data_IF_265307706474
#
_entry.id   IF_265307706474
#
_cell.length_a   1.000
_cell.length_b   1.000
_cell.length_c   1.000
_cell.angle_alpha   90.00
_cell.angle_beta   90.00
_cell.angle_gamma   90.00
#
_symmetry.space_group_name_H-M   'P 1'
#
loop_
_entity.id
_entity.type
_entity.pdbx_description
1 polymer ?
#
# COMPACT_ATOMS: atom_id res chain seq x y z
N UNK A 1 -20.76 -38.67 -57.08
CA UNK A 1 -20.20 -38.28 -56.74
C UNK A 1 -20.92 -36.66 -55.81
N UNK A 2 -21.17 -36.62 -54.81
CA UNK A 2 -21.56 -35.93 -53.62
C UNK A 2 -20.67 -34.96 -53.01
N UNK A 3 -20.03 -33.68 -53.53
CA UNK A 3 -18.84 -32.83 -52.87
C UNK A 3 -19.66 -32.33 -51.39
N UNK A 4 -19.23 -32.44 -50.26
CA UNK A 4 -19.64 -32.54 -49.04
C UNK A 4 -19.08 -30.90 -49.02
N UNK A 5 -19.35 -29.71 -48.78
CA UNK A 5 -19.13 -28.62 -48.55
C UNK A 5 -19.51 -28.26 -47.02
N UNK A 6 -18.17 -29.00 -46.28
CA UNK A 6 -18.74 -28.47 -44.51
C UNK A 6 -18.00 -27.31 -44.99
N UNK A 7 -18.29 -26.07 -44.06
CA UNK A 7 -17.67 -24.41 -43.68
C UNK A 7 -17.18 -24.61 -42.89
N UNK A 8 -15.53 -24.21 -42.83
CA UNK A 8 -14.84 -24.39 -41.72
C UNK A 8 -15.00 -22.95 -40.96
N UNK A 9 -15.66 -23.24 -39.72
CA UNK A 9 -15.36 -21.84 -38.82
C UNK A 9 -14.20 -21.51 -38.37
N UNK A 10 -14.10 -19.89 -38.78
CA UNK A 10 -12.66 -19.62 -38.24
C UNK A 10 -12.75 -19.41 -37.27
N UNK A 11 -11.55 -20.38 -36.36
CA UNK A 11 -11.88 -19.82 -35.15
C UNK A 11 -10.87 -18.61 -34.41
N UNK A 12 -11.72 -18.16 -33.55
CA UNK A 12 -11.14 -16.57 -32.88
C UNK A 12 -9.56 -16.72 -33.00
N UNK A 13 -8.97 -15.66 -33.46
CA UNK A 13 -7.15 -15.54 -33.12
C UNK A 13 -6.88 -15.86 -32.12
N UNK A 14 -6.08 -16.85 -31.57
CA UNK A 14 -5.48 -16.97 -30.12
C UNK A 14 -4.26 -15.99 -30.17
N UNK A 15 -4.51 -15.10 -29.39
CA UNK A 15 -3.46 -13.80 -29.01
C UNK A 15 -2.30 -14.77 -28.38
N UNK A 16 -1.02 -14.71 -28.98
CA UNK A 16 0.30 -15.10 -28.23
C UNK A 16 1.03 -14.89 -27.82
N UNK A 17 0.78 -14.48 -26.42
CA UNK A 17 1.32 -13.79 -25.32
C UNK A 17 2.78 -13.55 -25.25
N UNK A 18 3.49 -14.55 -26.13
CA UNK A 18 5.34 -14.47 -26.71
C UNK A 18 5.69 -13.86 -27.25
N UNK A 19 5.28 -12.81 -27.82
CA UNK A 19 5.25 -12.07 -29.22
C UNK A 19 3.84 -11.03 -29.32
N UNK A 20 4.49 -9.54 -28.46
CA UNK A 20 3.67 -8.59 -28.90
C UNK A 20 4.14 -7.60 -30.07
N UNK A 21 3.61 -8.25 -30.68
CA UNK A 21 3.37 -7.75 -32.35
C UNK A 21 2.12 -7.20 -32.20
N UNK A 22 2.91 -5.86 -32.45
CA UNK A 22 1.63 -4.59 -32.27
C UNK A 22 -0.21 -5.16 -32.15
N UNK A 23 -0.36 -5.39 -31.85
CA UNK A 23 -2.25 -5.69 -31.49
C UNK A 23 -2.63 -4.18 -32.03
N UNK A 24 -2.86 -4.23 -32.94
CA UNK A 24 -3.95 -3.25 -33.75
C UNK A 24 -4.86 -2.93 -32.75
N UNK A 25 -5.03 -1.71 -32.32
CA UNK A 25 -6.24 -1.63 -31.51
C UNK A 25 -7.71 -2.35 -32.28
N UNK A 26 -8.19 -3.03 -31.41
CA UNK A 26 -9.46 -3.08 -32.25
C UNK A 26 -10.79 -1.86 -32.05
N UNK A 27 -11.19 -1.35 -32.70
CA UNK A 27 -12.02 -0.02 -33.29
C UNK A 27 -13.31 -0.83 -32.78
N UNK A 28 -13.97 -0.86 -31.70
CA UNK A 28 -14.58 -1.35 -31.28
C UNK A 28 -15.98 0.25 -31.52
N UNK A 29 -17.06 -0.42 -32.08
CA UNK A 29 -18.23 0.55 -32.76
C UNK A 29 -18.96 1.27 -31.28
N UNK A 30 -18.30 0.79 -30.34
CA UNK A 30 -19.56 1.37 -28.85
C UNK A 30 -18.59 2.59 -28.82
N UNK A 31 -17.14 1.87 -28.27
CA UNK A 31 -16.27 2.83 -27.65
C UNK A 31 -16.20 4.10 -28.77
N UNK A 32 -16.53 4.32 -29.92
CA UNK A 32 -16.33 5.38 -31.09
C UNK A 32 -17.80 6.06 -30.81
N UNK A 33 -19.00 5.44 -30.86
CA UNK A 33 -20.09 5.98 -30.11
C UNK A 33 -20.21 6.87 -29.37
N UNK A 34 -19.49 6.75 -27.62
CA UNK A 34 -19.22 6.92 -26.14
C UNK A 34 -18.21 8.35 -26.72
N UNK A 35 -17.27 7.71 -27.52
CA UNK A 35 -16.39 9.22 -28.00
C UNK A 35 -16.99 9.94 -28.23
N UNK A 36 -18.16 9.56 -29.65
CA UNK A 36 -18.74 10.56 -30.04
C UNK A 36 -19.76 11.31 -29.34
N UNK A 37 -20.57 10.74 -28.49
CA UNK A 37 -21.60 10.74 -28.09
C UNK A 37 -20.99 12.23 -26.80
N UNK A 38 -19.80 11.77 -26.23
CA UNK A 38 -19.13 12.85 -24.90
C UNK A 38 -18.51 13.92 -25.91
N UNK A 39 -18.08 13.66 -26.50
CA UNK A 39 -17.57 15.48 -27.54
C UNK A 39 -18.48 16.05 -27.71
N UNK A 40 -20.06 15.54 -28.16
CA UNK A 40 -20.97 16.39 -28.20
C UNK A 40 -21.78 17.07 -26.62
N UNK A 41 -21.82 16.46 -26.12
CA UNK A 41 -22.23 16.29 -24.99
C UNK A 41 -21.55 17.51 -24.23
N UNK A 42 -19.87 17.23 -24.30
CA UNK A 42 -18.99 18.32 -23.75
C UNK A 42 -19.10 19.63 -24.27
N UNK A 43 -19.25 19.62 -25.96
CA UNK A 43 -19.02 20.57 -26.14
C UNK A 43 -20.61 21.69 -26.53
N UNK A 44 -21.62 20.97 -26.09
CA UNK A 44 -22.79 21.60 -25.41
C UNK A 44 -22.84 22.34 -24.44
N UNK A 45 -22.72 21.38 -23.21
CA UNK A 45 -22.15 22.49 -21.92
C UNK A 45 -21.01 23.48 -21.92
N UNK A 46 -19.85 23.28 -22.48
CA UNK A 46 -18.62 24.48 -22.73
C UNK A 46 -19.97 25.15 -23.13
N UNK A 47 -20.52 25.33 -24.52
CA UNK A 47 -21.42 26.39 -25.29
C UNK A 47 -22.39 27.10 -23.80
N UNK A 48 -22.84 26.25 -22.96
CA UNK A 48 -23.99 26.64 -22.13
C UNK A 48 -22.94 27.06 -21.00
N UNK A 49 -22.06 26.70 -20.56
CA UNK A 49 -21.33 27.41 -19.58
C UNK A 49 -20.71 29.09 -20.15
N UNK A 50 -20.69 29.14 -21.30
CA UNK A 50 -20.10 30.41 -21.92
C UNK A 50 -21.52 31.19 -22.04
N UNK A 51 -22.67 30.65 -22.60
CA UNK A 51 -23.64 31.54 -22.45
C UNK A 51 -24.56 32.26 -21.52
N UNK A 52 -24.49 31.20 -20.41
CA UNK A 52 -24.30 31.56 -18.85
C UNK A 52 -23.63 32.51 -18.42
N UNK A 53 -22.64 32.56 -18.36
CA UNK A 53 -21.59 33.78 -18.25
C UNK A 53 -22.20 35.33 -18.83
N UNK A 54 -22.22 34.92 -20.06
CA UNK A 54 -22.24 36.46 -20.66
C UNK A 54 -23.97 37.06 -20.79
N UNK A 55 -24.81 36.36 -19.90
CA UNK A 55 -26.48 36.48 -19.68
C UNK A 55 -26.10 37.10 -18.37
N UNK A 56 -24.97 36.58 -17.53
CA UNK A 56 -24.90 36.90 -16.27
C UNK A 56 -23.91 38.79 -16.16
N UNK A 57 -23.65 38.61 -17.40
CA UNK A 57 -23.17 39.85 -17.32
C UNK A 57 -23.97 40.76 -18.66
N UNK A 58 -25.26 40.46 -18.80
CA UNK A 58 -25.56 41.31 -19.86
C UNK A 58 -26.01 42.83 -19.69
N UNK A 59 -26.14 43.23 -18.41
CA UNK A 59 -26.58 44.47 -17.84
C UNK A 59 -24.74 45.84 -17.94
N UNK A 60 -23.98 45.13 -18.07
CA UNK A 60 -22.66 45.89 -18.37
C UNK A 60 -22.38 46.35 -19.84
N UNK A 61 -22.27 47.38 -20.31
CA UNK A 61 -22.33 47.99 -20.98
C UNK A 61 -20.90 48.81 -21.32
N UNK A 62 -20.32 49.13 -22.55
CA UNK A 62 -19.83 49.92 -23.00
C UNK A 62 -20.23 51.89 -22.47
N UNK A 63 -19.44 52.47 -23.00
CA UNK A 63 -19.60 53.89 -23.32
C UNK A 63 -20.67 54.31 -24.31
N UNK A 64 -20.70 53.27 -25.72
CA UNK A 64 -21.69 53.52 -26.43
C UNK A 64 -23.08 52.06 -26.31
N UNK A 65 -23.08 52.16 -24.95
CA UNK A 65 -24.32 51.23 -24.98
C UNK A 65 -24.69 49.96 -25.41
N UNK A 66 -23.20 49.52 -26.20
CA UNK A 66 -22.87 48.24 -26.73
C UNK A 66 -22.65 47.09 -25.37
N UNK A 67 -23.46 46.31 -25.81
CA UNK A 67 -22.78 45.07 -24.85
C UNK A 67 -21.03 44.75 -24.25
N UNK A 68 -20.86 44.76 -23.04
CA UNK A 68 -19.51 44.39 -22.95
C UNK A 68 -18.48 43.87 -23.02
N UNK A 69 -19.19 42.68 -22.40
CA UNK A 69 -18.94 41.02 -22.48
C UNK A 69 -19.77 40.22 -23.63
N UNK A 70 -18.84 40.33 -24.62
CA UNK A 70 -19.40 39.03 -26.41
C UNK A 70 -18.24 37.83 -26.20
N UNK A 71 -18.99 36.96 -27.10
CA UNK A 71 -18.42 35.70 -27.93
C UNK A 71 -17.54 36.38 -29.01
N UNK A 72 -16.07 35.97 -29.04
CA UNK A 72 -15.07 35.87 -29.82
C UNK A 72 -14.70 35.06 -30.68
N UNK A 73 -15.45 34.35 -30.68
CA UNK A 73 -14.80 32.85 -31.63
C UNK A 73 -14.44 32.17 -31.19
N UNK A 74 -13.32 31.13 -31.09
CA UNK A 74 -13.41 29.91 -30.89
C UNK A 74 -11.46 30.03 -30.14
N UNK A 75 -11.02 29.73 -28.90
CA UNK A 75 -9.49 29.35 -29.03
C UNK A 75 -9.43 27.72 -30.16
N UNK A 76 -7.80 27.63 -30.21
CA UNK A 76 -7.82 26.80 -30.95
C UNK A 76 -8.28 25.28 -30.09
N UNK A 77 -8.79 24.57 -31.25
CA UNK A 77 -8.79 22.47 -30.62
C UNK A 77 -7.78 22.31 -29.48
N UNK A 78 -8.07 21.53 -28.89
CA UNK A 78 -7.37 21.12 -28.15
C UNK A 78 -7.71 19.71 -27.66
N UNK A 79 -6.99 18.92 -27.31
CA UNK A 79 -7.24 17.20 -26.87
C UNK A 79 -7.19 17.18 -25.41
N UNK A 80 -8.32 16.43 -24.89
CA UNK A 80 -8.20 16.14 -23.53
C UNK A 80 -8.02 14.42 -23.43
N UNK A 81 -7.11 13.77 -22.53
CA UNK A 81 -7.39 12.20 -22.40
C UNK A 81 -8.36 12.04 -21.56
N UNK A 82 -8.89 10.96 -21.85
CA UNK A 82 -10.04 10.65 -21.06
C UNK A 82 -10.35 9.17 -20.60
N UNK A 83 -11.30 8.65 -19.59
CA UNK A 83 -11.23 7.03 -19.77
C UNK A 83 -11.43 6.86 -21.13
N UNK A 84 -12.44 6.95 -21.79
CA UNK A 84 -12.50 6.44 -22.92
C UNK A 84 -11.93 6.21 -24.67
N UNK A 85 -10.59 7.52 -24.14
CA UNK A 85 -9.32 8.05 -25.19
C UNK A 85 -9.91 9.23 -25.24
N UNK A 86 -9.15 9.91 -26.12
CA UNK A 86 -8.84 11.35 -26.51
C UNK A 86 -10.32 11.95 -26.75
N UNK A 87 -10.50 13.39 -26.56
CA UNK A 87 -12.16 13.56 -26.82
C UNK A 87 -11.26 15.38 -27.29
N UNK A 88 -11.68 15.48 -28.09
CA UNK A 88 -11.11 17.08 -29.03
C UNK A 88 -12.33 18.26 -28.57
N UNK A 89 -12.21 19.00 -28.33
CA UNK A 89 -12.72 20.17 -27.60
C UNK A 89 -12.07 21.63 -27.90
N UNK A 90 -13.28 22.49 -28.68
CA UNK A 90 -13.30 23.80 -28.80
C UNK A 90 -14.35 24.68 -28.23
N UNK A 91 -13.33 25.22 -27.27
CA UNK A 91 -13.77 26.31 -26.08
C UNK A 91 -14.40 27.64 -27.37
N UNK A 92 -15.38 28.12 -26.77
CA UNK A 92 -15.55 29.53 -26.98
C UNK A 92 -14.98 30.46 -26.44
N UNK A 93 -14.30 31.30 -26.93
CA UNK A 93 -13.59 32.88 -26.62
C UNK A 93 -14.73 33.73 -26.22
N UNK A 94 -14.44 34.39 -24.69
CA UNK A 94 -15.15 35.67 -24.45
C UNK A 94 -13.95 36.67 -23.90
N UNK A 95 -14.64 37.77 -24.81
CA UNK A 95 -13.98 39.11 -24.93
C UNK A 95 -14.90 40.13 -23.98
N UNK A 96 -14.36 40.55 -22.61
CA UNK A 96 -14.72 41.74 -22.20
C UNK A 96 -13.69 43.12 -23.01
N UNK A 97 -14.39 44.08 -23.36
CA UNK A 97 -14.19 44.99 -24.12
C UNK A 97 -12.87 46.15 -23.19
N UNK A 98 -13.53 45.76 -21.97
CA UNK A 98 -12.50 47.10 -20.92
C UNK A 98 -11.48 46.31 -20.91
N UNK A 99 -11.41 44.74 -20.73
CA UNK A 99 -10.39 44.14 -20.10
C UNK A 99 -10.41 43.61 -18.86
N UNK A 100 -11.13 44.25 -17.87
CA UNK A 100 -11.45 44.00 -16.40
C UNK A 100 -11.82 42.78 -16.14
N UNK A 101 -12.76 41.77 -16.95
CA UNK A 101 -13.49 41.06 -16.77
C UNK A 101 -12.51 39.56 -17.50
N UNK A 102 -12.03 38.73 -16.93
CA UNK A 102 -11.79 37.25 -17.48
C UNK A 102 -12.40 36.49 -17.48
N UNK A 103 -12.78 35.74 -18.40
CA UNK A 103 -13.70 33.94 -18.29
C UNK A 103 -12.86 33.36 -18.12
N UNK A 104 -12.96 32.40 -17.20
CA UNK A 104 -12.45 31.03 -17.35
C UNK A 104 -13.28 29.73 -16.55
N UNK A 105 -13.63 28.64 -17.86
CA UNK A 105 -14.04 27.81 -17.86
C UNK A 105 -13.89 26.96 -16.50
N UNK A 106 -14.83 26.47 -15.85
CA UNK A 106 -14.72 26.05 -14.95
C UNK A 106 -15.24 24.01 -14.97
N UNK A 107 -15.53 23.96 -16.36
CA UNK A 107 -14.99 22.47 -17.12
C UNK A 107 -14.07 22.36 -18.02
N UNK A 108 -13.13 23.42 -18.42
CA UNK A 108 -12.23 23.08 -19.07
C UNK A 108 -11.00 24.15 -18.37
N UNK A 109 -10.42 23.79 -17.26
CA UNK A 109 -9.73 24.92 -16.74
C UNK A 109 -8.43 24.79 -18.00
N UNK A 110 -7.55 26.05 -17.86
CA UNK A 110 -6.46 26.77 -18.61
C UNK A 110 -5.35 25.38 -18.72
N UNK A 111 -4.84 24.55 -19.36
CA UNK A 111 -3.69 23.65 -19.21
C UNK A 111 -4.37 22.40 -18.88
N UNK A 112 -5.78 22.31 -18.48
CA UNK A 112 -6.10 20.49 -18.46
C UNK A 112 -6.28 19.72 -20.04
N UNK A 113 -4.88 18.82 -19.46
CA UNK A 113 -4.59 17.81 -20.91
C UNK A 113 -5.45 16.21 -20.45
N UNK A 114 -5.80 16.00 -19.26
CA UNK A 114 -6.41 14.66 -18.71
C UNK A 114 -7.47 15.08 -17.78
N UNK A 115 -8.06 14.37 -17.69
CA UNK A 115 -9.19 14.04 -17.01
C UNK A 115 -8.56 13.24 -15.35
N UNK A 116 -9.42 13.74 -14.29
CA UNK A 116 -8.73 13.43 -13.05
C UNK A 116 -8.54 11.98 -12.80
N UNK A 117 -9.75 11.13 -13.03
CA UNK A 117 -9.66 9.86 -13.23
C UNK A 117 -8.52 8.72 -14.02
N UNK A 118 -7.76 9.84 -15.16
CA UNK A 118 -6.75 9.26 -15.48
C UNK A 118 -5.48 9.89 -14.69
N UNK A 119 -5.30 11.09 -14.09
CA UNK A 119 -4.16 11.23 -13.62
C UNK A 119 -4.01 10.73 -11.87
N UNK A 120 -5.23 9.94 -11.82
CA UNK A 120 -5.70 8.97 -10.73
C UNK A 120 -5.02 7.50 -11.17
N UNK A 121 -5.27 6.82 -12.29
CA UNK A 121 -4.71 5.97 -12.24
C UNK A 121 -3.47 5.60 -13.03
N UNK A 122 -2.81 6.59 -13.06
CA UNK A 122 -1.24 6.78 -14.09
C UNK A 122 -0.61 6.56 -12.36
N UNK A 123 -0.70 6.94 -11.69
CA UNK A 123 -0.18 6.72 -10.31
C UNK A 123 -0.34 5.31 -10.07
N UNK A 124 -1.37 4.87 -9.96
CA UNK A 124 -1.72 3.66 -9.33
C UNK A 124 -1.14 2.29 -10.75
N UNK A 125 -1.17 2.65 -11.91
CA UNK A 125 -0.54 1.68 -12.97
C UNK A 125 1.02 1.23 -12.31
N UNK A 126 1.61 2.80 -12.31
CA UNK A 126 3.37 2.63 -11.71
C UNK A 126 3.81 1.48 -10.53
N UNK A 127 2.76 1.93 -9.37
CA UNK A 127 2.53 1.48 -8.45
C UNK A 127 2.28 -0.85 -8.49
N UNK A 128 1.70 -0.70 -9.44
CA UNK A 128 1.15 -2.18 -10.10
C UNK A 128 2.32 -2.49 -10.78
N UNK A 129 3.66 -2.34 -10.77
CA UNK A 129 4.08 -2.71 -12.00
C UNK A 129 5.01 -2.23 -13.32
N UNK A 130 4.19 -1.53 -13.96
CA UNK A 130 4.40 -0.68 -15.05
C UNK A 130 5.39 0.16 -14.87
N UNK A 131 6.55 -0.67 -15.60
CA UNK A 131 7.55 0.44 -15.65
C UNK A 131 7.43 1.82 -16.63
N UNK A 132 8.35 2.17 -16.90
CA UNK A 132 8.20 3.97 -17.46
C UNK A 132 7.91 3.68 -18.92
N UNK A 133 8.57 2.34 -19.63
CA UNK A 133 8.81 2.40 -21.15
C UNK A 133 7.40 1.55 -21.58
N UNK A 134 6.84 0.41 -20.42
CA UNK A 134 5.49 -0.33 -20.74
C UNK A 134 4.15 1.04 -20.57
N UNK A 135 4.30 1.78 -20.30
CA UNK A 135 3.23 2.88 -19.91
C UNK A 135 2.51 2.86 -21.34
N UNK A 136 3.55 3.54 -22.00
CA UNK A 136 2.95 3.86 -23.85
C UNK A 136 2.45 2.52 -23.95
N UNK A 137 2.83 1.15 -23.74
CA UNK A 137 1.96 0.11 -24.54
C UNK A 137 0.51 0.13 -24.01
N UNK A 138 0.35 0.03 -22.49
CA UNK A 138 -0.34 -0.04 -21.76
C UNK A 138 -1.65 1.05 -21.87
N UNK A 139 -1.26 2.16 -21.51
CA UNK A 139 -2.30 3.39 -22.01
C UNK A 139 -2.03 3.10 -23.38
N UNK A 140 -1.84 3.02 -24.42
CA UNK A 140 -1.91 2.76 -25.85
C UNK A 140 -3.25 1.43 -26.76
N UNK A 141 -2.88 0.63 -25.42
CA UNK A 141 -4.05 -0.63 -25.03
C UNK A 141 -5.40 -0.33 -24.69
N UNK A 142 -5.52 0.83 -23.71
CA UNK A 142 -6.73 0.65 -22.67
C UNK A 142 -7.16 2.01 -23.27
N UNK A 143 -6.63 3.39 -23.76
CA UNK A 143 -7.22 4.28 -24.38
C UNK A 143 -6.82 4.94 -25.76
N UNK A 144 -5.96 3.87 -26.18
CA UNK A 144 -6.43 3.76 -28.02
C UNK A 144 -4.59 4.34 -28.62
N UNK A 145 -4.45 4.45 -29.65
CA UNK A 145 -3.11 4.52 -30.58
C UNK A 145 -2.46 5.93 -30.58
N UNK A 146 -3.50 6.78 -30.14
CA UNK A 146 -2.83 8.19 -29.64
C UNK A 146 -2.90 9.08 -28.22
N UNK A 147 -2.97 8.21 -27.28
CA UNK A 147 -2.73 8.04 -25.70
C UNK A 147 -0.97 8.46 -25.58
N UNK A 148 -1.04 9.67 -25.20
CA UNK A 148 0.52 10.44 -24.49
C UNK A 148 1.13 8.97 -23.70
N UNK A 149 1.98 8.86 -23.55
CA UNK A 149 2.75 7.75 -22.81
C UNK A 149 3.04 8.73 -21.72
N UNK A 150 3.17 8.22 -20.72
CA UNK A 150 4.16 9.13 -19.23
C UNK A 150 5.64 9.13 -19.49
N UNK A 151 5.42 10.73 -19.69
CA UNK A 151 7.11 11.04 -19.92
C UNK A 151 7.83 10.52 -18.81
N UNK A 152 8.96 10.45 -19.20
CA UNK A 152 10.23 10.64 -17.53
C UNK A 152 10.05 11.29 -16.37
N UNK A 153 9.72 12.88 -17.17
CA UNK A 153 9.37 14.29 -16.23
C UNK A 153 8.07 13.75 -15.12
N UNK A 154 6.96 13.23 -16.13
CA UNK A 154 5.82 13.33 -15.39
C UNK A 154 5.91 12.20 -14.03
N UNK A 155 6.89 11.16 -14.36
CA UNK A 155 7.10 9.89 -13.33
C UNK A 155 7.83 10.21 -12.18
N UNK A 156 9.13 11.68 -12.49
CA UNK A 156 9.67 12.60 -11.83
C UNK A 156 9.08 13.11 -10.44
N UNK A 157 7.88 13.50 -11.22
CA UNK A 157 6.70 14.93 -10.61
C UNK A 157 6.41 13.55 -9.54
N UNK A 158 5.56 13.40 -10.01
CA UNK A 158 4.96 11.94 -9.08
C UNK A 158 5.57 11.71 -8.02
N UNK A 159 6.91 10.84 -8.42
CA UNK A 159 7.59 10.72 -6.69
C UNK A 159 8.21 11.86 -6.09
N UNK A 160 8.39 13.45 -6.29
CA UNK A 160 8.33 14.14 -5.43
C UNK A 160 7.09 14.37 -4.82
N UNK A 161 5.75 14.36 -5.04
CA UNK A 161 4.72 14.55 -4.41
C UNK A 161 4.37 13.23 -3.80
N UNK A 162 4.95 11.80 -3.57
CA UNK A 162 4.92 11.02 -2.54
C UNK A 162 5.54 11.16 -1.81
N UNK A 163 7.05 11.86 -2.14
CA UNK A 163 8.29 12.54 -0.90
C UNK A 163 7.14 13.16 -0.02
N UNK A 164 6.99 14.62 -0.45
CA UNK A 164 5.95 15.28 0.05
C UNK A 164 4.81 14.89 0.82
N UNK A 165 4.24 14.00 0.50
CA UNK A 165 3.50 13.34 0.64
C UNK A 165 3.54 12.54 2.10
N UNK A 166 5.01 11.54 1.82
CA UNK A 166 5.40 10.89 2.97
C UNK A 166 5.93 12.02 4.31
N UNK A 167 6.84 12.68 4.03
CA UNK A 167 7.60 13.85 5.13
C UNK A 167 6.30 14.50 5.94
N UNK A 168 5.14 15.06 5.24
CA UNK A 168 4.11 15.34 5.88
C UNK A 168 3.16 14.30 6.39
N UNK A 169 3.33 13.21 6.64
CA UNK A 169 2.86 11.55 6.93
C UNK A 169 3.45 12.20 8.25
N UNK A 170 4.75 11.65 8.08
CA UNK A 170 5.83 11.09 8.60
C UNK A 170 5.57 12.54 10.19
N UNK A 171 5.75 13.65 9.67
CA UNK A 171 5.11 14.33 10.77
C UNK A 171 3.91 14.36 11.90
N UNK A 172 3.00 13.40 11.03
CA UNK A 172 1.19 13.98 11.60
C UNK A 172 1.06 13.64 13.11
N UNK A 173 0.42 13.90 14.07
CA UNK A 173 0.13 13.66 14.99
C UNK A 173 -0.30 12.79 15.51
N UNK A 174 0.37 12.09 16.46
CA UNK A 174 -0.41 10.54 16.92
C UNK A 174 -1.11 11.18 18.29
N UNK A 175 -1.49 12.09 18.71
CA UNK A 175 -1.69 12.48 20.28
C UNK A 175 -3.53 11.86 20.08
N UNK A 176 -3.88 11.14 21.64
CA UNK A 176 -5.06 11.14 21.43
C UNK A 176 -5.31 9.99 20.72
N UNK A 177 -4.32 9.24 20.02
CA UNK A 177 -4.52 7.33 19.80
C UNK A 177 -3.91 6.37 20.46
N UNK A 178 -4.53 5.78 21.05
CA UNK A 178 -4.37 4.49 21.62
C UNK A 178 -4.05 3.59 21.13
N UNK A 179 -2.42 2.98 21.14
CA UNK A 179 -1.91 1.42 20.72
C UNK A 179 -1.78 0.73 21.34
N UNK A 180 -2.62 -0.10 21.12
CA UNK A 180 -2.59 -1.22 22.25
C UNK A 180 -1.74 -2.30 22.11
N UNK A 181 -1.08 -2.63 20.18
CA UNK A 181 -0.38 -4.03 19.70
C UNK A 181 0.75 -3.00 18.86
N UNK A 182 1.95 -3.24 18.63
CA UNK A 182 2.60 -2.99 17.98
C UNK A 182 3.17 -3.98 16.85
N UNK A 183 3.69 -3.81 15.91
CA UNK A 183 4.36 -4.83 15.07
C UNK A 183 5.66 -4.06 14.43
N UNK A 184 6.75 -4.72 14.37
CA UNK A 184 7.85 -4.39 14.06
C UNK A 184 8.65 -5.11 13.40
N UNK A 185 9.12 -4.75 12.14
CA UNK A 185 9.98 -5.03 11.10
C UNK A 185 11.04 -4.75 10.05
N UNK A 186 12.36 -5.01 9.64
CA UNK A 186 12.71 -4.52 9.04
C UNK A 186 13.25 -5.23 7.56
N UNK A 187 12.39 -3.89 6.20
CA UNK A 187 12.35 -5.15 5.29
C UNK A 187 13.49 -4.76 4.14
N UNK A 188 14.69 -5.74 3.79
CA UNK A 188 15.58 -5.04 3.14
C UNK A 188 14.77 -5.12 1.03
N UNK A 189 15.58 -3.89 0.68
CA UNK A 189 15.58 -4.27 -0.78
C UNK A 189 16.52 -3.80 -1.24
N UNK A 190 16.93 -4.32 -2.57
CA UNK A 190 18.05 -3.78 -3.43
C UNK A 190 17.89 -2.35 -4.00
N UNK A 191 18.57 -1.91 -4.16
CA UNK A 191 19.12 0.05 -4.29
C UNK A 191 19.66 -0.32 -5.98
N UNK A 192 19.16 0.30 -6.64
CA UNK A 192 19.97 -0.27 -7.51
C UNK A 192 21.39 0.97 -8.20
N UNK A 193 22.11 2.17 -7.83
CA UNK A 193 22.83 3.01 -7.54
C UNK A 193 23.78 2.47 -6.30
N UNK A 194 23.27 1.72 -5.52
CA UNK A 194 24.16 1.39 -4.00
C UNK A 194 24.63 0.14 -3.94
N UNK A 195 25.69 -0.23 -3.26
CA UNK A 195 26.26 -1.66 -3.17
C UNK A 195 25.57 -2.64 -2.07
N UNK A 196 24.99 -1.47 -1.42
CA UNK A 196 24.34 -2.64 -0.15
C UNK A 196 22.47 -2.19 -0.28
N UNK A 197 22.08 -3.33 0.27
CA UNK A 197 20.72 -3.24 0.40
C UNK A 197 20.20 -2.45 1.13
N UNK A 198 19.23 -1.76 1.33
CA UNK A 198 18.73 -0.70 1.58
C UNK A 198 17.64 -1.83 2.72
N UNK A 199 17.74 -0.94 4.21
CA UNK A 199 16.33 -1.93 5.29
C UNK A 199 15.71 -0.36 5.72
N UNK A 200 14.25 -0.93 5.36
CA UNK A 200 13.13 0.19 5.41
C UNK A 200 12.64 -0.51 6.76
N UNK A 201 12.99 -0.08 7.85
CA UNK A 201 12.25 -0.48 9.20
C UNK A 201 10.55 0.18 9.51
N UNK A 202 10.12 -0.79 9.56
CA UNK A 202 8.66 -0.49 9.49
C UNK A 202 7.81 -0.82 11.04
N UNK A 203 7.09 0.18 11.24
CA UNK A 203 6.26 -0.02 12.52
C UNK A 203 4.48 -0.11 12.30
N UNK A 204 3.67 -1.23 12.72
CA UNK A 204 2.35 -0.87 12.23
C UNK A 204 1.91 -0.93 14.03
N UNK A 205 0.80 -0.15 13.76
CA UNK A 205 -0.04 -0.07 15.43
C UNK A 205 -1.43 -1.06 15.21
N UNK A 206 -2.10 -1.66 15.89
CA UNK A 206 -3.89 -1.92 16.21
C UNK A 206 -4.06 -0.65 17.07
N UNK A 207 -4.93 0.06 16.90
CA UNK A 207 -6.18 1.19 17.71
C UNK A 207 -6.70 0.40 18.43
N UNK A 208 -7.22 1.11 19.85
CA UNK A 208 -8.56 0.40 20.44
C UNK A 208 -9.61 0.01 19.79
N UNK A 209 -10.22 0.38 18.25
CA UNK A 209 -11.26 -0.08 17.80
C UNK A 209 -10.80 -1.38 17.18
N UNK A 210 -9.41 -1.70 17.39
CA UNK A 210 -8.81 -2.81 16.41
C UNK A 210 -8.29 -2.58 14.75
N UNK A 211 -8.85 -1.50 14.71
CA UNK A 211 -7.58 -0.99 13.50
C UNK A 211 -6.31 -0.61 13.00
N UNK A 212 -5.72 -1.64 12.19
CA UNK A 212 -4.11 -1.54 12.21
C UNK A 212 -3.89 -0.23 11.58
N UNK A 213 -2.84 0.22 11.88
CA UNK A 213 -2.26 1.75 11.12
C UNK A 213 -0.96 1.45 10.62
N UNK A 214 -0.34 2.15 9.98
CA UNK A 214 1.04 2.57 9.80
C UNK A 214 1.29 3.49 10.55
N UNK A 215 2.05 3.17 11.42
CA UNK A 215 2.81 4.41 12.40
C UNK A 215 4.38 5.02 12.13
N UNK A 216 4.85 3.98 11.78
CA UNK A 216 6.58 5.14 11.15
C UNK A 216 6.87 4.00 10.32
N UNK A 217 7.38 4.55 9.37
CA UNK A 217 8.52 3.72 8.25
C UNK A 217 9.80 4.77 7.57
N UNK A 218 10.86 4.39 8.29
CA UNK A 218 11.91 4.72 7.58
C UNK A 218 12.91 4.38 7.11
N UNK A 219 13.72 5.25 6.38
CA UNK A 219 15.37 4.53 5.80
C UNK A 219 15.99 4.13 6.83
N UNK A 220 16.43 2.44 7.58
CA UNK A 220 17.39 2.48 8.18
C UNK A 220 18.51 2.14 7.76
N UNK A 221 19.61 2.59 8.02
CA UNK A 221 21.03 2.35 7.25
C UNK A 221 20.95 0.34 7.85
N UNK A 222 20.58 0.08 8.64
CA UNK A 222 20.75 -1.30 9.18
C UNK A 222 19.61 -1.32 10.42
N UNK A 223 19.28 -2.21 10.92
CA UNK A 223 18.34 -2.82 12.38
C UNK A 223 19.10 -2.57 13.21
N UNK A 224 19.85 -1.02 13.46
CA UNK A 224 20.70 -1.00 14.61
C UNK A 224 19.62 -0.89 15.78
N UNK A 225 19.92 -0.70 17.16
CA UNK A 225 19.75 -0.42 18.48
C UNK A 225 19.68 1.53 18.27
N UNK A 226 20.15 1.74 17.30
CA UNK A 226 20.21 3.40 17.47
C UNK A 226 19.01 3.45 16.31
N UNK A 227 18.86 2.97 15.38
CA UNK A 227 18.08 3.25 14.48
C UNK A 227 16.57 3.08 15.16
N UNK A 228 16.12 2.04 15.63
CA UNK A 228 14.67 1.86 15.93
C UNK A 228 14.73 2.16 17.51
N UNK A 229 15.48 2.76 18.36
CA UNK A 229 15.72 4.07 19.35
C UNK A 229 14.95 4.90 19.17
N UNK A 230 15.76 5.81 17.56
CA UNK A 230 15.09 7.24 17.23
C UNK A 230 13.97 6.87 16.62
N UNK A 231 13.58 5.93 16.13
CA UNK A 231 11.98 5.79 15.48
C UNK A 231 11.26 5.81 16.38
N UNK A 232 11.41 4.63 17.42
CA UNK A 232 10.14 5.04 18.63
C UNK A 232 10.41 6.11 19.46
N UNK A 233 11.08 6.79 19.50
CA UNK A 233 10.99 8.06 20.14
C UNK A 233 10.63 9.20 19.48
N UNK A 234 10.63 9.04 17.99
CA UNK A 234 9.71 9.70 17.46
C UNK A 234 8.30 9.19 17.02
N UNK A 235 7.91 8.48 17.37
CA UNK A 235 6.53 7.94 18.12
C UNK A 235 6.04 8.85 19.55
N UNK A 236 7.12 8.65 20.09
CA UNK A 236 6.92 9.90 21.42
C UNK A 236 6.40 10.72 21.33
N UNK A 237 7.37 11.87 20.52
CA UNK A 237 7.24 12.82 20.03
C UNK A 237 6.22 13.76 19.54
N UNK A 238 5.70 12.51 18.77
CA UNK A 238 4.40 12.75 17.86
C UNK A 238 2.97 12.33 18.51
N UNK A 239 3.36 11.85 19.90
CA UNK A 239 2.42 12.42 20.75
C UNK A 239 1.82 10.69 21.34
N UNK A 240 2.23 9.27 21.10
CA UNK A 240 2.06 7.93 21.23
C UNK A 240 3.19 8.13 22.73
N UNK A 241 1.81 8.62 24.05
CA UNK A 241 2.95 8.40 25.35
C UNK A 241 2.36 7.42 25.88
N UNK A 242 0.88 6.72 25.92
CA UNK A 242 0.80 5.50 26.09
C UNK A 242 1.37 4.69 26.05
N UNK A 243 2.25 3.63 26.70
CA UNK A 243 3.02 2.11 25.96
C UNK A 243 2.23 1.50 26.02
N UNK A 244 2.26 0.66 23.97
CA UNK A 244 1.59 -0.46 24.03
C UNK A 244 1.25 -1.96 24.99
N UNK A 245 0.49 -2.31 24.73
CA UNK A 245 0.55 -3.93 25.79
C UNK A 245 1.69 -4.65 25.17
N UNK A 246 1.62 -4.92 24.03
CA UNK A 246 2.71 -5.90 22.86
C UNK A 246 3.17 -5.39 22.03
N UNK A 247 4.59 -5.79 21.77
CA UNK A 247 5.35 -5.53 20.69
C UNK A 247 5.34 -7.36 20.00
N UNK A 248 5.27 -7.13 19.03
CA UNK A 248 5.76 -8.54 17.96
C UNK A 248 6.67 -7.97 17.07
N UNK A 249 8.06 -8.44 16.70
CA UNK A 249 8.69 -8.27 16.06
C UNK A 249 9.99 -9.47 15.86
N UNK A 250 10.76 -9.48 15.26
CA UNK A 250 12.06 -10.83 14.45
C UNK A 250 12.66 -10.73 15.57
N UNK A 251 13.77 -11.45 15.46
CA UNK A 251 14.95 -11.84 15.84
C UNK A 251 16.23 -10.23 15.78
N UNK A 252 15.87 -9.25 15.41
CA UNK A 252 16.58 -8.14 15.55
C UNK A 252 16.95 -7.56 16.42
N UNK A 253 18.46 -7.91 17.67
CA UNK A 253 18.16 -7.87 18.59
C UNK A 253 18.34 -6.10 18.69
N UNK A 254 18.41 -5.34 17.62
CA UNK A 254 18.47 -3.37 18.04
C UNK A 254 17.54 -3.23 18.24
N UNK A 255 15.78 -3.79 17.87
CA UNK A 255 14.58 -3.14 18.77
C UNK A 255 13.99 -3.58 19.33
N UNK A 256 14.92 -4.97 20.62
CA UNK A 256 14.74 -5.63 21.92
C UNK A 256 15.35 -4.83 22.55
N UNK A 257 16.47 -4.14 22.12
CA UNK A 257 17.37 -3.27 23.02
C UNK A 257 16.70 -1.85 23.06
N UNK A 258 15.98 -1.42 22.15
CA UNK A 258 15.50 -0.11 21.97
C UNK A 258 14.17 -0.26 22.61
N UNK A 259 13.22 -1.23 22.26
CA UNK A 259 11.85 -0.87 23.10
C UNK A 259 11.73 -0.70 24.45
N UNK A 260 12.67 -1.33 25.13
CA UNK A 260 12.38 -1.03 26.91
C UNK A 260 13.23 0.25 27.05
N UNK A 261 13.91 0.85 26.80
CA UNK A 261 14.46 2.11 26.62
C UNK A 261 13.33 3.58 26.24
N UNK A 262 12.22 3.18 25.94
CA UNK A 262 11.33 4.21 25.23
C UNK A 262 9.98 3.62 25.77
N UNK A 263 9.92 2.48 25.57
CA UNK A 263 8.16 1.96 26.35
C UNK A 263 8.64 0.74 27.23
N UNK A 264 8.77 1.32 28.27
CA UNK A 264 9.74 -0.19 29.08
C UNK A 264 8.18 -0.74 29.63
N UNK A 265 7.09 -0.40 29.20
CA UNK A 265 6.19 -1.74 30.05
C UNK A 265 5.50 -2.66 28.89
N UNK A 266 6.05 -2.21 27.62
CA UNK A 266 5.79 -2.95 26.63
C UNK A 266 5.85 -4.34 26.50
N UNK A 267 5.27 -5.27 26.61
CA UNK A 267 5.50 -7.23 26.87
C UNK A 267 6.17 -7.26 24.87
N UNK A 268 6.95 -8.35 25.15
CA UNK A 268 7.49 -9.05 23.96
C UNK A 268 7.68 -9.77 23.58
N UNK A 269 6.78 -10.08 22.54
CA UNK A 269 6.57 -11.10 21.13
C UNK A 269 7.44 -11.51 20.35
N UNK A 270 8.29 -11.98 20.00
CA UNK A 270 9.00 -12.83 19.04
C UNK A 270 8.37 -13.54 18.40
N UNK A 271 8.11 -13.10 16.70
CA UNK A 271 7.76 -13.60 15.99
C UNK A 271 7.65 -15.17 15.21
N UNK A 272 6.75 -16.13 15.30
CA UNK A 272 6.95 -17.38 15.26
C UNK A 272 7.74 -17.88 13.96
N UNK A 273 7.02 -16.78 13.04
CA UNK A 273 7.37 -17.23 11.64
C UNK A 273 9.12 -17.09 11.12
N UNK A 274 9.29 -16.01 11.81
CA UNK A 274 10.73 -16.02 12.00
C UNK A 274 11.97 -16.70 12.25
N UNK A 275 11.43 -16.99 13.70
CA UNK A 275 11.67 -18.35 15.13
C UNK A 275 11.65 -19.63 14.14
N UNK A 276 10.79 -19.69 13.86
CA UNK A 276 10.71 -21.23 12.95
C UNK A 276 11.73 -21.44 11.52
N UNK A 277 11.70 -20.19 10.97
CA UNK A 277 12.76 -19.93 9.81
C UNK A 277 14.05 -20.27 10.27
N UNK A 278 14.51 -19.81 11.60
CA UNK A 278 16.13 -19.60 12.21
C UNK A 278 15.83 -20.79 12.54
N UNK A 279 15.39 -21.48 13.46
CA UNK A 279 15.51 -22.90 14.22
C UNK A 279 15.98 -23.87 12.65
N UNK A 280 14.94 -23.88 11.68
CA UNK A 280 15.20 -24.81 10.14
C UNK A 280 16.70 -24.54 9.52
N UNK A 281 17.55 -22.95 9.49
CA UNK A 281 18.23 -22.91 8.98
C UNK A 281 19.65 -23.70 9.76
N UNK A 282 19.33 -24.43 11.45
CA UNK A 282 20.63 -24.76 12.12
C UNK A 282 20.48 -26.25 11.50
N UNK A 283 19.13 -26.74 10.33
CA UNK A 283 18.52 -27.91 10.07
C UNK A 283 19.15 -28.42 8.75
N UNK A 284 19.17 -29.32 8.91
CA UNK A 284 19.81 -30.53 7.38
C UNK A 284 18.27 -30.21 6.46
N UNK A 285 18.56 -30.32 5.22
CA UNK A 285 17.00 -30.25 4.61
C UNK A 285 15.79 -31.36 4.99
N UNK A 286 16.46 -32.31 4.43
CA UNK A 286 15.55 -33.46 5.19
C UNK A 286 14.92 -33.57 6.69
N UNK A 287 15.39 -32.88 7.22
CA UNK A 287 14.89 -32.50 8.65
C UNK A 287 13.59 -31.51 8.79
N UNK A 288 14.02 -30.45 8.15
CA UNK A 288 13.27 -29.21 8.00
C UNK A 288 11.61 -29.41 8.28
N UNK A 289 11.23 -30.43 7.42
CA UNK A 289 9.24 -30.96 7.01
C UNK A 289 8.90 -31.27 8.55
N UNK A 290 9.56 -32.09 9.32
CA UNK A 290 9.23 -32.96 10.22
C UNK A 290 9.46 -31.92 12.09
N UNK A 291 10.76 -31.10 11.81
CA UNK A 291 10.88 -29.81 12.66
C UNK A 291 9.84 -28.89 12.79
N UNK A 292 9.64 -28.45 11.29
CA UNK A 292 8.47 -27.45 11.27
C UNK A 292 7.42 -27.76 11.77
N UNK A 293 6.91 -28.85 11.49
CA UNK A 293 5.37 -29.84 12.29
C UNK A 293 5.62 -29.61 13.44
N UNK A 294 6.59 -29.72 14.38
CA UNK A 294 6.76 -29.67 15.89
C UNK A 294 7.15 -28.45 16.33
N UNK A 295 7.48 -27.78 15.41
CA UNK A 295 7.45 -26.09 16.00
C UNK A 295 5.87 -25.31 15.47
N UNK A 296 5.53 -25.92 14.73
CA UNK A 296 3.73 -25.68 14.27
C UNK A 296 2.59 -25.99 16.09
N UNK A 297 3.12 -27.37 16.38
CA UNK A 297 2.47 -27.83 17.30
C UNK A 297 2.81 -26.49 18.57
N UNK A 298 3.71 -26.08 19.20
CA UNK A 298 4.19 -25.21 20.19
C UNK A 298 3.29 -24.26 19.44
N UNK A 299 3.35 -23.26 18.93
CA UNK A 299 2.98 -22.11 18.24
C UNK A 299 1.52 -22.05 18.52
N UNK A 300 0.19 -23.32 17.75
CA UNK A 300 -0.61 -23.79 18.06
C UNK A 300 -1.29 -24.60 19.21
N UNK A 301 -0.09 -24.50 20.02
CA UNK A 301 -0.70 -25.08 21.17
C UNK A 301 -2.02 -24.59 21.81
N UNK A 302 -3.20 -25.49 22.94
CA UNK A 302 -4.21 -24.92 23.22
C UNK A 302 -4.16 -23.45 24.64
N UNK A 303 -3.18 -24.69 25.07
CA UNK A 303 -2.63 -23.63 26.95
C UNK A 303 -1.19 -23.67 26.45
N UNK A 304 -0.53 -22.76 27.49
CA UNK A 304 0.62 -22.40 28.10
C UNK A 304 1.54 -24.00 28.45
N UNK A 305 0.93 -24.56 29.12
CA UNK A 305 1.12 -25.87 29.71
C UNK A 305 1.87 -26.68 28.49
N UNK A 306 1.06 -26.73 27.67
CA UNK A 306 0.90 -27.61 26.25
C UNK A 306 1.72 -27.53 25.12
N UNK A 307 1.84 -26.27 25.13
CA UNK A 307 3.07 -25.24 24.00
C UNK A 307 4.63 -25.68 25.26
N UNK A 308 4.77 -25.47 26.36
CA UNK A 308 5.85 -25.95 26.81
C UNK A 308 6.60 -27.17 27.25
N UNK A 309 5.69 -28.44 27.19
CA UNK A 309 5.86 -29.52 27.01
C UNK A 309 6.18 -30.32 25.84
N UNK A 310 5.31 -29.07 24.45
CA UNK A 310 6.25 -29.91 22.95
C UNK A 310 7.15 -28.77 22.76
N UNK A 311 7.59 -28.30 23.34
CA UNK A 311 9.38 -27.16 23.49
C UNK A 311 10.30 -28.35 24.52
N UNK A 312 9.86 -28.82 25.40
CA UNK A 312 10.57 -29.75 25.50
C UNK A 312 10.90 -31.11 24.91
N UNK A 313 10.04 -31.56 24.20
CA UNK A 313 9.91 -32.68 23.27
C UNK A 313 10.56 -32.53 21.79
N UNK A 314 10.49 -30.95 21.40
CA UNK A 314 11.86 -30.48 20.82
C UNK A 314 13.15 -30.63 20.80
N UNK A 315 13.02 -29.93 21.93
CA UNK A 315 14.79 -30.26 22.99
C UNK A 315 15.29 -31.45 23.10
N UNK A 316 14.50 -32.41 23.59
CA UNK A 316 14.97 -33.76 23.50
C UNK A 316 15.02 -34.70 21.83
N UNK A 317 14.13 -34.17 20.99
CA UNK A 317 14.36 -35.02 19.95
C UNK A 317 15.36 -34.58 19.17
N UNK A 318 15.96 -32.88 19.27
CA UNK A 318 16.41 -32.42 18.09
C UNK A 318 18.32 -31.75 19.02
N UNK A 319 18.06 -31.71 20.32
CA UNK A 319 19.40 -31.18 21.40
C UNK A 319 20.67 -32.19 21.09
N UNK A 320 20.13 -33.45 21.19
CA UNK A 320 21.41 -34.31 21.15
C UNK A 320 22.27 -34.41 19.70
N UNK A 321 21.48 -33.98 18.52
CA UNK A 321 22.47 -33.97 17.22
C UNK A 321 22.41 -32.75 16.45
N UNK A 322 21.68 -31.82 16.86
CA UNK A 322 21.34 -30.47 16.62
C UNK A 322 21.23 -29.26 17.47
N UNK A 323 22.00 -28.92 18.48
CA UNK A 323 22.53 -28.26 19.42
C UNK A 323 22.09 -26.80 18.87
N UNK A 324 22.40 -26.68 17.68
CA UNK A 324 22.27 -24.71 17.58
C UNK A 324 20.86 -24.88 17.66
N UNK A 325 20.19 -25.56 16.97
CA UNK A 325 18.74 -25.67 16.66
C UNK A 325 17.84 -25.79 17.78
N UNK A 326 18.30 -26.24 18.77
CA UNK A 326 18.12 -25.99 20.33
C UNK A 326 18.12 -25.21 21.02
N UNK A 327 19.56 -24.35 20.75
CA UNK A 327 19.51 -23.48 21.64
C UNK A 327 19.04 -22.33 20.80
N UNK A 328 18.51 -22.51 19.85
CA UNK A 328 17.87 -21.31 18.53
C UNK A 328 16.58 -21.15 19.55
N UNK A 329 15.78 -21.78 19.71
CA UNK A 329 14.65 -22.04 20.10
C UNK A 329 14.52 -21.83 21.34
N UNK A 330 15.59 -22.85 22.54
CA UNK A 330 15.08 -22.77 23.83
C UNK A 330 15.56 -21.12 24.29
N UNK A 331 16.50 -20.28 24.15
CA UNK A 331 17.15 -18.88 24.18
C UNK A 331 15.46 -17.62 24.18
N UNK A 332 14.51 -18.07 23.46
CA UNK A 332 13.80 -17.02 22.91
C UNK A 332 12.06 -17.72 23.32
N UNK A 333 12.41 -18.82 24.49
CA UNK A 333 11.04 -19.77 25.05
C UNK A 333 9.95 -18.55 25.52
N UNK A 334 10.59 -17.94 26.74
CA UNK A 334 9.67 -16.95 27.54
C UNK A 334 8.78 -15.95 26.02
N UNK A 335 10.01 -15.21 25.69
CA UNK A 335 9.06 -14.48 24.65
C UNK A 335 8.43 -14.63 23.31
N UNK A 336 8.38 -16.02 23.30
CA UNK A 336 7.98 -16.64 22.19
C UNK A 336 6.06 -17.25 22.43
N UNK A 337 6.01 -17.56 24.36
CA UNK A 337 4.84 -17.61 24.58
C UNK A 337 4.36 -16.35 24.96
N UNK A 338 4.68 -15.64 25.27
CA UNK A 338 3.79 -14.23 25.69
C UNK A 338 2.47 -14.28 25.04
N UNK A 339 2.56 -14.69 24.09
CA UNK A 339 1.04 -14.66 23.45
C UNK A 339 -0.52 -15.45 23.82
N UNK A 340 0.05 -16.40 25.35
CA UNK A 340 -0.56 -16.72 26.11
C UNK A 340 -1.26 -15.88 26.91
N UNK A 341 -0.93 -15.16 27.54
CA UNK A 341 -1.10 -14.09 27.99
C UNK A 341 -2.55 -13.26 28.07
N UNK A 342 -2.50 -13.44 26.32
CA UNK A 342 -3.76 -12.12 26.36
C UNK A 342 -4.45 -13.00 25.29
N UNK A 343 -6.01 -12.54 25.02
CA UNK A 343 -7.03 -12.89 24.79
C UNK A 343 -7.00 -13.62 23.86
N UNK A 344 -7.48 -15.25 23.44
CA UNK A 344 -7.29 -16.23 22.75
C UNK A 344 -7.57 -15.73 20.85
N UNK A 345 -8.67 -14.68 20.67
CA UNK A 345 -9.09 -14.04 19.42
C UNK A 345 -8.11 -13.62 18.96
N UNK A 346 -6.75 -12.63 19.66
CA UNK A 346 -5.83 -12.06 19.28
C UNK A 346 -4.93 -12.89 18.97
N UNK A 347 -4.44 -14.28 19.12
CA UNK A 347 -3.20 -14.87 18.85
C UNK A 347 -2.72 -14.89 17.86
N UNK A 348 -3.72 -14.92 16.91
CA UNK A 348 -3.37 -15.17 15.60
C UNK A 348 -3.23 -13.81 14.56
N UNK A 349 -3.27 -12.77 15.57
CA UNK A 349 -2.64 -11.55 15.18
C UNK A 349 -0.80 -11.19 15.82
N UNK A 350 -1.02 -11.56 17.03
CA UNK A 350 0.23 -10.96 17.84
C UNK A 350 1.27 -11.91 17.83
N UNK A 351 1.22 -13.43 17.15
CA UNK A 351 2.10 -14.31 17.29
C UNK A 351 3.06 -14.37 16.16
N UNK A 352 2.72 -13.41 15.65
CA UNK A 352 3.70 -13.23 14.04
C UNK A 352 3.69 -11.47 13.43
N UNK A 353 4.42 -11.55 12.51
CA UNK A 353 4.97 -9.67 11.64
C UNK A 353 3.91 -10.03 10.49
N UNK A 354 2.79 -10.88 10.12
CA UNK A 354 1.80 -11.40 9.19
C UNK A 354 1.56 -10.08 8.75
N UNK A 355 1.03 -8.89 9.57
CA UNK A 355 0.37 -7.84 8.91
C UNK A 355 1.74 -6.68 7.99
N UNK A 356 3.19 -7.01 8.17
CA UNK A 356 4.27 -6.41 8.00
C UNK A 356 4.42 -7.11 6.40
N UNK A 357 4.79 -8.82 7.01
CA UNK A 357 5.34 -9.47 5.67
C UNK A 357 4.27 -9.27 4.28
N UNK A 358 2.82 -9.49 4.85
CA UNK A 358 1.92 -9.94 3.85
C UNK A 358 1.91 -8.10 3.08
N UNK A 359 1.85 -7.41 3.25
CA UNK A 359 2.14 -6.00 2.74
C UNK A 359 2.98 -5.93 1.92
N UNK A 360 4.44 -6.14 2.72
CA UNK A 360 5.63 -5.65 1.55
C UNK A 360 5.63 -6.75 0.99
N UNK A 361 5.10 -7.93 0.59
CA UNK A 361 5.37 -8.79 -0.37
C UNK A 361 4.72 -8.08 -1.82
N UNK A 362 3.53 -7.50 -1.46
CA UNK A 362 3.78 -6.77 -2.77
C UNK A 362 4.82 -5.65 -3.04
N UNK A 363 5.60 -4.98 -2.06
CA UNK A 363 6.27 -3.60 -2.31
C UNK A 363 7.48 -4.73 -3.40
N UNK A 364 7.77 -6.01 -2.67
CA UNK A 364 9.03 -7.14 -3.05
C UNK A 364 8.64 -7.00 -4.43
N UNK A 365 7.54 -7.48 -4.44
CA UNK A 365 7.34 -8.05 -6.20
C UNK A 365 7.65 -6.89 -7.46
N UNK A 366 7.16 -5.67 -6.76
CA UNK A 366 6.95 -4.44 -7.51
C UNK A 366 8.54 -4.10 -7.81
N UNK A 367 9.27 -4.07 -6.69
CA UNK A 367 11.01 -3.95 -6.64
C UNK A 367 11.78 -4.51 -7.64
N UNK A 368 11.33 -5.89 -7.40
CA UNK A 368 11.73 -7.40 -8.25
C UNK A 368 11.81 -7.14 -9.35
N UNK A 369 10.37 -6.61 -10.52
CA UNK A 369 10.05 -6.24 -11.35
C UNK A 369 10.43 -4.80 -12.15
N UNK A 370 10.80 -4.47 -11.40
CA UNK A 370 12.00 -2.67 -11.70
C UNK A 370 13.38 -3.25 -11.72
N UNK A 371 14.12 -3.81 -11.08
CA UNK A 371 15.25 -4.35 -10.77
C UNK A 371 15.94 -3.20 -9.78
N UNK A 372 14.55 -3.22 -8.91
CA UNK A 372 14.82 -1.75 -7.99
C UNK A 372 14.80 -0.77 -8.19
N UNK A 373 14.98 0.09 -7.31
CA UNK A 373 14.41 1.64 -7.33
C UNK A 373 16.36 2.33 -7.39
N UNK A 374 15.39 3.79 -8.18
CA UNK A 374 16.96 4.25 -8.76
C UNK A 374 17.91 5.03 -7.50
N UNK A 375 17.16 5.20 -6.57
CA UNK A 375 17.26 6.04 -5.11
C UNK A 375 16.77 5.44 -3.59
N UNK A 376 17.45 5.73 -2.76
CA UNK A 376 16.73 5.34 -1.13
C UNK A 376 15.64 5.99 -0.77
N UNK A 377 15.31 7.61 -1.44
CA UNK A 377 14.47 8.39 -1.42
C UNK A 377 12.97 7.76 -2.42
N UNK A 378 13.19 7.56 -3.19
CA UNK A 378 12.56 7.39 -4.02
C UNK A 378 11.77 5.93 -3.77
N UNK A 379 12.63 4.41 -3.20
CA UNK A 379 12.27 3.21 -2.98
C UNK A 379 11.49 3.46 -1.32
N UNK A 380 11.79 4.37 -0.22
CA UNK A 380 10.50 4.81 0.59
C UNK A 380 9.77 5.70 -0.05
N UNK A 381 9.11 6.67 -0.73
CA UNK A 381 8.24 7.21 -1.01
C UNK A 381 7.35 5.76 -1.67
N UNK A 382 8.01 5.62 -2.60
CA UNK A 382 7.37 4.25 -3.06
C UNK A 382 6.62 3.07 -2.44
N UNK A 383 7.48 2.93 -1.28
CA UNK A 383 7.30 1.65 -0.79
C UNK A 383 6.16 2.39 1.23
N UNK A 384 5.79 3.70 0.87
CA UNK A 384 4.99 4.14 1.54
C UNK A 384 3.77 4.29 0.88
N UNK A 385 3.77 4.87 -0.18
CA UNK A 385 2.74 4.78 -0.85
C UNK A 385 2.21 3.53 -1.27
N UNK A 386 2.66 2.04 -1.53
CA UNK A 386 2.13 0.97 -1.41
C UNK A 386 1.31 0.29 -0.15
N UNK A 387 2.05 1.07 0.84
CA UNK A 387 1.78 0.67 2.45
C UNK A 387 0.15 1.33 2.38
N UNK A 388 0.43 2.72 2.39
CA UNK A 388 -0.38 3.39 2.63
C UNK A 388 -2.20 3.02 1.65
N UNK A 389 -1.98 2.47 0.77
CA UNK A 389 -2.73 1.81 -0.14
C UNK A 389 -3.23 0.41 0.77
N UNK A 390 -2.85 -0.30 0.93
CA UNK A 390 -2.67 -1.94 1.27
C UNK A 390 -3.49 -1.34 2.78
N UNK A 391 -3.36 0.03 3.52
CA UNK A 391 -3.69 0.25 5.14
C UNK A 391 -5.07 0.25 4.66
N UNK A 392 -5.99 0.23 3.41
CA UNK A 392 -7.12 1.03 3.49
C UNK A 392 -7.88 -0.53 3.19
N UNK A 393 -7.30 -1.76 3.36
CA UNK A 393 -7.62 -3.03 2.58
C UNK A 393 -7.58 -3.80 3.84
N UNK A 394 -6.77 -3.66 5.34
CA UNK A 394 -6.00 -4.39 6.10
C UNK A 394 -7.20 -4.92 7.04
N UNK A 395 -7.77 -6.09 7.43
CA UNK A 395 -8.54 -6.57 8.20
C UNK A 395 -8.69 -6.24 9.64
N UNK A 396 -9.79 -5.90 10.14
CA UNK A 396 -9.65 -5.47 11.60
C UNK A 396 -9.15 -6.59 12.63
N UNK A 397 -8.63 -6.64 13.70
CA UNK A 397 -8.15 -7.31 14.47
C UNK A 397 -9.36 -8.22 15.12
N UNK A 398 -9.13 -10.09 14.90
CA UNK A 398 -10.33 -10.30 15.12
C UNK A 398 -10.47 -10.88 16.80
N UNK A 399 -11.42 -10.21 17.83
CA UNK A 399 -11.68 -10.44 18.84
C UNK A 399 -11.82 -8.83 19.21
N UNK A 400 -11.51 -7.78 18.26
CA UNK A 400 -11.43 -6.25 19.04
C UNK A 400 -12.12 -5.97 20.19
N UNK A 401 -13.24 -6.65 20.15
CA UNK A 401 -14.21 -6.26 21.22
C UNK A 401 -13.65 -6.60 22.76
N UNK A 402 -12.81 -7.50 22.69
CA UNK A 402 -11.42 -7.70 24.00
C UNK A 402 -10.73 -6.81 24.92
N UNK A 403 -10.29 -5.66 23.23
CA UNK A 403 -9.02 -4.63 23.49
C UNK A 403 -9.42 -3.61 24.49
N UNK A 404 -10.81 -3.73 25.04
CA UNK A 404 -10.83 -2.77 26.06
C UNK A 404 -10.31 -3.10 27.34
N UNK A 405 -10.64 -4.19 27.60
CA UNK A 405 -10.12 -5.53 28.76
C UNK A 405 -8.84 -5.41 28.70
N UNK A 406 -8.25 -5.76 27.83
CA UNK A 406 -6.51 -5.62 27.83
C UNK A 406 -5.58 -4.01 28.15
N UNK A 407 -6.68 -3.35 27.44
CA UNK A 407 -6.30 -1.75 28.16
C UNK A 407 -6.41 -1.50 29.45
N UNK A 408 -7.50 -2.38 30.04
CA UNK A 408 -7.69 -2.07 31.28
C UNK A 408 -6.85 -2.50 32.47
N UNK A 409 -5.68 -3.59 31.32
CA UNK A 409 -5.06 -4.19 32.44
C UNK A 409 -5.47 -5.43 32.72
N UNK A 410 -6.91 -5.74 32.49
CA UNK A 410 -7.31 -6.99 33.23
C UNK A 410 -6.37 -8.28 32.18
N UNK A 411 -6.46 -9.25 32.92
CA UNK A 411 -5.32 -10.52 33.28
C UNK A 411 -5.88 -11.87 32.04
N UNK A 412 -5.17 -12.20 31.46
CA UNK A 412 -5.73 -12.78 30.65
C UNK A 412 -4.50 -14.77 30.84
N UNK A 413 -5.04 -15.82 31.09
CA UNK A 413 -4.45 -16.36 31.33
C UNK A 413 -4.59 -18.03 29.96
N UNK A 414 -4.12 -18.10 29.48
CA UNK A 414 -4.19 -19.60 28.24
C UNK A 414 -5.92 -19.00 26.88
N UNK A 415 -5.89 -17.30 26.98
CA UNK A 415 -6.66 -16.58 25.91
C UNK A 415 -7.72 -16.36 26.91
N UNK A 416 -8.17 -17.26 28.00
CA UNK A 416 -9.07 -16.64 29.10
C UNK A 416 -8.92 -15.54 30.01
N UNK A 417 -9.99 -14.82 30.72
CA UNK A 417 -9.93 -13.49 31.19
C UNK A 417 -9.56 -14.39 32.67
N UNK A 418 -8.61 -14.17 33.40
CA UNK A 418 -8.80 -14.63 34.92
C UNK A 418 -9.85 -13.92 35.57
N UNK A 419 -10.71 -15.79 36.23
CA UNK A 419 -11.88 -15.72 36.93
C UNK A 419 -13.30 -16.62 35.89
N UNK A 420 -12.90 -15.84 34.41
CA UNK A 420 -13.61 -17.52 33.31
C UNK A 420 -13.25 -18.34 33.22
N UNK A 421 -14.03 -19.14 33.84
CA UNK A 421 -14.13 -20.73 33.18
C UNK A 421 -14.47 -21.16 31.74
N UNK A 422 -13.64 -21.63 30.84
CA UNK A 422 -14.14 -22.07 29.50
C UNK A 422 -15.33 -23.02 29.91
N UNK A 423 -16.62 -22.71 29.56
CA UNK A 423 -17.98 -23.92 29.07
C UNK A 423 -17.49 -24.30 28.27
N UNK A 424 -17.13 -25.27 28.21
CA UNK A 424 -17.31 -26.73 27.25
C UNK A 424 -18.60 -26.63 26.36
N UNK A 425 -18.18 -26.50 24.89
CA UNK A 425 -19.18 -26.60 24.03
C UNK A 425 -19.55 -27.72 23.71
#
# INVERSE_FOLDING_TARGET
>A
MREDNRGRKKNPAVIDYRNPGVALPVRDAITEVLRSGARELLQQAIEAEVAEFIAQHRELKDERERQRIVRNGYQPERTIQTGIGEVAVKQPRVRDRQGTIKYSSSLLPPYLRRTKSIEELLPWLYLKGLSTGDFSTALTALLGQDAPGLSAATISRLKEVWKEEYQQWARRDLRGKEIVYLWADGVHFGVRLEDANQCILVIIGATADGKKQLLAMTDGYRESEQSWKEMLLDLKQRGLTIDPKLATADGALGFWKALPQVFGNTRAQRCWVHKTANVLNYLPVGQQAKAKERLHDISMAECRADAEQAVEVFLATYGAKYPKAAECLAKDRDTLLTFFDFPAEHWLHIRTTNPIESTFATVRLRTSKTRGCVSRGSMLAMAFKLTKTAEQKWRTLKGHALLPKVIEGLRFKDGLQEGETRIAA
#
